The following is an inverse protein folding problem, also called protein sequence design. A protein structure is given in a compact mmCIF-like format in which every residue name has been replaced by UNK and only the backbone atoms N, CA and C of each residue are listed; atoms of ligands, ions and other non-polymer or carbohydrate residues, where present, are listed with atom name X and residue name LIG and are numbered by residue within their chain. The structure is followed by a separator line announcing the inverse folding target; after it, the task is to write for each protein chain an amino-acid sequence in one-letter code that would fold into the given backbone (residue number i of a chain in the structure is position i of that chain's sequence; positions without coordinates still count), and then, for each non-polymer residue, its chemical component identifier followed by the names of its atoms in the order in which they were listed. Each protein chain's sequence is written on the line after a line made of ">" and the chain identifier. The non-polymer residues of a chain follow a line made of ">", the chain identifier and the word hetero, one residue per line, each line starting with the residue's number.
data_IF_949660886911
#
_entry.id   IF_949660886911
#
_cell.length_a   1.000
_cell.length_b   1.000
_cell.length_c   1.000
_cell.angle_alpha   90.00
_cell.angle_beta   90.00
_cell.angle_gamma   90.00
#
_symmetry.space_group_name_H-M   'P 1'
#
loop_
_entity.id
_entity.type
_entity.pdbx_description
1 polymer ?
#
# COMPACT_ATOMS: atom_id res chain seq x y z
N UNK A 1 -10.35 22.32 -18.48
CA UNK A 1 -10.33 22.03 -17.44
C UNK A 1 -11.05 20.77 -16.97
N UNK A 2 -10.23 19.35 -17.08
CA UNK A 2 -10.55 18.00 -17.50
C UNK A 2 -12.10 17.54 -16.04
N UNK A 3 -13.22 17.57 -16.34
CA UNK A 3 -13.92 16.56 -14.97
C UNK A 3 -12.92 15.59 -14.35
N UNK A 4 -13.25 15.77 -12.72
CA UNK A 4 -12.98 15.21 -12.03
C UNK A 4 -13.73 14.69 -11.00
N UNK A 5 -13.97 12.99 -10.98
CA UNK A 5 -14.77 12.28 -9.88
C UNK A 5 -13.53 12.67 -8.38
N UNK A 6 -14.25 13.15 -7.45
CA UNK A 6 -14.46 13.09 -6.21
C UNK A 6 -14.77 11.48 -5.48
N UNK A 7 -13.58 11.33 -4.83
CA UNK A 7 -13.72 10.15 -4.01
C UNK A 7 -13.53 10.44 -2.59
N UNK A 8 -14.73 9.50 -2.26
CA UNK A 8 -14.41 9.00 -0.84
C UNK A 8 -15.28 7.97 -0.45
N UNK A 9 -14.01 7.13 -0.07
CA UNK A 9 -14.84 5.88 0.88
C UNK A 9 -13.91 5.44 1.90
N UNK A 10 -14.82 4.77 2.47
CA UNK A 10 -14.63 3.87 3.93
C UNK A 10 -14.81 2.67 3.94
N UNK A 11 -14.48 1.72 3.90
CA UNK A 11 -14.81 0.33 3.44
C UNK A 11 -13.73 -0.74 4.84
N UNK A 12 -14.62 -1.27 5.40
CA UNK A 12 -14.21 -2.15 6.66
C UNK A 12 -14.78 -3.81 5.37
N UNK A 13 -13.27 -4.38 6.00
CA UNK A 13 -13.66 -5.85 5.67
C UNK A 13 -13.58 -6.43 6.94
N UNK A 14 -14.33 -7.14 6.74
CA UNK A 14 -14.19 -8.67 7.56
C UNK A 14 -14.48 -9.90 7.89
N UNK A 15 -14.01 -10.67 8.31
CA UNK A 15 -14.16 -11.92 7.95
C UNK A 15 -13.32 -12.78 6.53
N UNK A 16 -12.02 -12.41 6.07
CA UNK A 16 -11.33 -12.52 5.07
C UNK A 16 -9.87 -12.90 5.10
N UNK A 17 -9.33 -13.36 4.65
CA UNK A 17 -7.43 -13.71 4.51
C UNK A 17 -6.69 -12.91 4.96
N UNK A 18 -6.60 -11.83 4.56
CA UNK A 18 -6.27 -10.79 5.90
C UNK A 18 -6.59 -9.92 7.07
N UNK A 19 -7.42 -10.95 7.38
CA UNK A 19 -8.09 -10.34 8.65
C UNK A 19 -8.91 -9.33 8.24
N UNK A 20 -9.36 -8.95 9.81
CA UNK A 20 -10.35 -7.41 9.77
C UNK A 20 -9.69 -6.29 9.39
N UNK A 21 -10.31 -5.23 8.74
CA UNK A 21 -9.10 -3.94 8.50
C UNK A 21 -10.14 -3.37 7.91
N UNK A 22 -9.16 -2.18 8.30
CA UNK A 22 -10.16 -0.63 7.91
C UNK A 22 -9.80 -0.23 6.81
N UNK A 23 -10.16 0.38 5.15
CA UNK A 23 -9.44 0.83 4.31
C UNK A 23 -10.19 2.59 4.40
N UNK A 24 -9.54 3.57 3.89
CA UNK A 24 -10.16 4.48 3.69
C UNK A 24 -9.26 5.48 2.66
N UNK A 25 -10.43 5.80 1.41
CA UNK A 25 -9.55 6.32 0.49
C UNK A 25 -10.30 7.59 0.30
N UNK A 26 -9.22 9.15 0.20
CA UNK A 26 -9.40 9.86 -0.47
C UNK A 26 -9.36 10.79 -1.42
N UNK A 27 -9.83 11.90 -2.65
CA UNK A 27 -8.73 12.52 -3.64
C UNK A 27 -9.75 12.41 -4.89
N UNK A 28 -9.07 12.43 -5.76
CA UNK A 28 -9.18 12.06 -7.22
C UNK A 28 -8.78 11.59 -8.04
N UNK A 29 -9.65 11.30 -9.05
CA UNK A 29 -10.14 10.88 -10.50
C UNK A 29 -10.17 11.38 -12.03
N UNK A 30 -9.21 11.94 -12.12
CA UNK A 30 -9.49 12.82 -13.51
C UNK A 30 -10.14 11.56 -14.69
N UNK A 31 -10.82 12.02 -15.54
CA UNK A 31 -11.18 11.62 -17.12
C UNK A 31 -9.96 10.35 -17.49
N UNK A 32 -9.11 11.11 -17.51
CA UNK A 32 -7.58 10.08 -18.16
C UNK A 32 -6.96 8.92 -17.54
N UNK A 33 -7.99 8.80 -16.12
CA UNK A 33 -7.60 7.52 -15.76
C UNK A 33 -6.11 8.02 -14.54
N UNK A 34 -5.96 9.30 -14.47
CA UNK A 34 -4.71 9.92 -13.55
C UNK A 34 -5.68 10.05 -12.11
N UNK A 35 -5.22 9.53 -10.94
CA UNK A 35 -5.01 9.28 -9.52
C UNK A 35 -4.59 10.43 -9.14
N UNK A 36 -5.00 10.91 -8.23
CA UNK A 36 -4.55 11.68 -7.03
C UNK A 36 -5.18 11.14 -5.54
N UNK A 37 -5.10 10.35 -4.84
CA UNK A 37 -5.62 9.40 -3.55
C UNK A 37 -4.66 9.56 -2.47
N UNK A 38 -5.64 9.45 -1.40
CA UNK A 38 -4.82 9.78 -0.03
C UNK A 38 -5.47 8.49 0.50
N UNK A 39 -4.69 7.44 1.32
CA UNK A 39 -4.83 5.99 1.50
C UNK A 39 -4.29 5.87 2.57
N UNK A 40 -5.68 5.56 3.83
CA UNK A 40 -5.24 5.14 4.98
C UNK A 40 -5.82 3.83 5.23
N UNK A 41 -4.73 2.64 5.84
CA UNK A 41 -5.52 1.16 6.27
C UNK A 41 -4.72 0.98 7.50
N UNK A 42 -5.72 0.07 8.23
CA UNK A 42 -5.48 0.19 9.58
C UNK A 42 -6.12 -2.14 9.85
N UNK A 43 -5.29 -2.77 11.11
CA UNK A 43 -5.29 -3.50 11.52
C UNK A 43 -5.34 -4.50 10.32
N UNK A 44 -3.92 -4.49 9.27
CA UNK A 44 -3.97 -5.04 8.41
C UNK A 44 -3.01 -6.40 9.00
N UNK A 45 -3.44 -8.00 9.06
CA UNK A 45 -3.17 -8.82 9.54
C UNK A 45 -1.67 -9.19 8.66
N UNK A 46 -0.73 -9.08 9.05
CA UNK A 46 0.56 -9.46 8.25
C UNK A 46 0.30 -10.82 7.90
N UNK A 47 0.04 -11.59 8.95
CA UNK A 47 0.24 -13.67 8.39
C UNK A 47 -0.79 -13.49 7.09
N UNK A 48 -2.13 -13.24 7.63
CA UNK A 48 -2.75 -12.98 6.29
C UNK A 48 -2.33 -12.38 5.03
N UNK A 49 -1.51 -11.77 4.80
CA UNK A 49 -0.96 -10.92 3.64
C UNK A 49 0.30 -12.00 2.94
N UNK A 50 0.87 -11.97 4.14
CA UNK A 50 1.83 -13.00 3.99
C UNK A 50 1.74 -14.17 3.17
N UNK A 51 0.82 -15.08 3.68
CA UNK A 51 0.01 -16.11 3.27
C UNK A 51 -0.43 -15.83 1.74
N UNK A 52 -0.92 -14.88 1.09
CA UNK A 52 -1.69 -13.95 0.21
C UNK A 52 -0.53 -14.02 -0.64
N UNK A 53 0.88 -13.52 -0.45
CA UNK A 53 1.89 -13.29 -1.03
C UNK A 53 3.27 -14.27 -1.37
N UNK A 54 2.47 -15.12 -0.50
CA UNK A 54 3.40 -16.24 -0.75
C UNK A 54 4.73 -15.98 0.26
N UNK A 55 4.73 -15.49 1.10
CA UNK A 55 5.67 -14.99 2.72
C UNK A 55 4.77 -15.62 3.56
N UNK A 56 5.33 -16.90 4.06
CA UNK A 56 4.48 -17.25 5.11
C UNK A 56 5.56 -16.84 6.71
N UNK A 57 6.57 -15.75 6.66
CA UNK A 57 7.34 -16.14 7.76
C UNK A 57 7.16 -14.30 8.34
N UNK A 58 5.73 -13.74 8.16
CA UNK A 58 5.76 -12.63 8.62
C UNK A 58 4.16 -12.66 9.57
N UNK A 59 4.64 -11.82 10.03
CA UNK A 59 3.52 -11.78 11.61
C UNK A 59 3.01 -10.03 12.15
N UNK A 60 2.21 -10.02 12.40
CA UNK A 60 1.86 -9.20 13.40
C UNK A 60 0.42 -8.00 12.98
N UNK A 61 0.48 -6.57 12.94
CA UNK A 61 -0.83 -5.80 12.54
C UNK A 61 0.26 -4.55 12.04
N UNK A 62 -0.41 -4.34 11.17
CA UNK A 62 0.25 -3.47 10.20
C UNK A 62 -1.02 -2.07 9.93
N UNK A 63 -0.48 -1.33 9.71
CA UNK A 63 -0.90 0.36 9.32
C UNK A 63 -0.12 0.70 8.40
N UNK A 64 -0.67 1.62 7.36
CA UNK A 64 -1.05 1.97 5.89
C UNK A 64 -0.95 3.22 5.51
N UNK A 65 -0.16 4.42 5.86
CA UNK A 65 -0.44 5.74 5.45
C UNK A 65 0.01 6.35 4.40
N UNK A 66 -0.18 6.63 3.22
CA UNK A 66 0.59 7.22 2.24
C UNK A 66 -1.04 7.80 1.03
N UNK A 67 0.22 8.15 0.07
CA UNK A 67 -0.36 8.67 -1.33
C UNK A 67 -0.31 7.70 -2.51
N UNK A 68 -1.27 7.28 -3.36
CA UNK A 68 -1.35 6.88 -5.11
C UNK A 68 -1.77 7.90 -5.86
N UNK A 69 -0.50 8.11 -6.21
CA UNK A 69 -0.90 9.26 -7.50
C UNK A 69 -0.17 8.65 -9.35
N UNK A 70 -0.82 9.22 -10.37
CA UNK A 70 -0.24 8.85 -11.42
C UNK A 70 -1.37 8.06 -12.11
N UNK A 71 -1.40 7.39 -13.41
CA UNK A 71 -1.60 6.75 -14.29
C UNK A 71 -2.13 5.23 -14.13
N UNK A 72 -3.48 4.74 -13.47
CA UNK A 72 -3.77 3.42 -13.45
C UNK A 72 -2.51 2.25 -14.13
N UNK A 73 -2.21 2.98 -15.11
CA UNK A 73 -0.67 1.82 -15.88
C UNK A 73 0.10 2.06 -15.23
N UNK A 74 0.70 3.07 -14.31
CA UNK A 74 2.07 3.49 -13.55
C UNK A 74 1.81 4.15 -12.60
N UNK A 75 1.32 3.77 -11.77
CA UNK A 75 0.87 4.13 -10.19
C UNK A 75 2.37 4.68 -8.89
N UNK A 76 2.11 5.49 -9.07
CA UNK A 76 3.41 6.07 -8.16
C UNK A 76 2.47 5.70 -6.11
N UNK A 77 3.46 5.26 -5.55
CA UNK A 77 3.20 4.87 -4.04
C UNK A 77 3.83 5.53 -3.19
N UNK A 78 3.62 6.51 -2.46
CA UNK A 78 4.65 6.97 -1.00
C UNK A 78 3.78 6.87 0.00
N UNK A 79 4.33 6.51 0.80
CA UNK A 79 3.47 6.46 2.35
C UNK A 79 4.76 5.60 3.54
N UNK A 80 3.94 5.46 4.73
CA UNK A 80 4.68 4.48 5.58
C UNK A 80 3.78 3.89 6.44
N UNK A 81 4.48 3.06 6.42
CA UNK A 81 4.10 1.40 7.11
C UNK A 81 4.35 1.55 8.45
N UNK A 82 3.62 0.96 9.51
CA UNK A 82 3.80 0.80 11.23
C UNK A 82 3.53 -0.59 11.16
N UNK A 83 4.45 -1.17 11.74
CA UNK A 83 3.76 -2.95 12.32
C UNK A 83 4.03 -3.11 13.63
N UNK A 84 2.88 -3.73 14.69
CA UNK A 84 2.98 -3.79 15.78
C UNK A 84 3.14 -5.11 16.30
N UNK A 85 3.79 -5.52 16.82
CA UNK A 85 3.65 -7.40 17.70
C UNK A 85 4.17 -8.31 16.74
N UNK A 86 5.19 -7.58 15.47
CA UNK A 86 5.45 -8.85 14.82
C UNK A 86 6.56 -9.53 15.04
N UNK A 87 6.67 -10.03 13.69
CA UNK A 87 7.83 -11.41 13.62
C UNK A 87 8.04 -11.16 12.19
N UNK A 88 9.46 -11.35 11.87
CA UNK A 88 9.90 -11.68 10.65
C UNK A 88 11.22 -13.19 10.64
N UNK A 89 10.50 -13.97 10.15
CA UNK A 89 11.60 -15.53 9.76
C UNK A 89 11.96 -15.92 11.65
N UNK A 90 11.09 -15.59 12.63
CA UNK A 90 10.90 -16.11 13.76
C UNK A 90 11.65 -15.43 14.73
N UNK A 91 12.37 -13.61 14.05
CA UNK A 91 12.51 -12.60 15.53
C UNK A 91 11.27 -11.67 15.67
N UNK A 92 10.81 -12.10 16.73
CA UNK A 92 9.82 -11.21 17.23
C UNK A 92 10.62 -9.60 17.61
N UNK A 93 9.68 -8.59 17.24
CA UNK A 93 9.62 -7.21 17.29
C UNK A 93 8.34 -6.55 17.77
N UNK A 94 8.90 -5.76 18.62
CA UNK A 94 7.33 -4.89 19.39
C UNK A 94 6.78 -3.98 18.50
N UNK A 95 7.99 -3.34 17.46
CA UNK A 95 7.90 -1.79 16.69
C UNK A 95 8.32 -2.14 15.47
N UNK A 96 7.85 -2.15 14.48
CA UNK A 96 8.88 -1.32 13.33
C UNK A 96 8.03 -0.81 11.98
N UNK A 97 8.75 0.63 11.78
CA UNK A 97 8.52 1.05 10.72
C UNK A 97 9.19 1.50 9.15
N UNK A 98 8.69 1.28 8.35
CA UNK A 98 9.23 1.32 6.76
C UNK A 98 8.63 2.81 5.90
N UNK A 99 9.10 3.36 5.54
CA UNK A 99 9.31 4.11 4.50
C UNK A 99 8.80 3.22 3.05
N UNK A 100 7.98 3.44 2.23
CA UNK A 100 7.55 3.20 0.65
C UNK A 100 8.03 4.15 -0.16
N UNK A 101 8.10 4.13 -1.37
CA UNK A 101 8.89 5.00 -2.38
C UNK A 101 8.67 4.71 -3.24
N UNK A 102 7.48 3.98 -5.15
CA UNK A 102 7.26 3.28 -4.95
C UNK A 102 7.27 4.39 -6.81
N UNK A 103 8.00 4.17 -7.77
CA UNK A 103 7.91 4.86 -8.67
C UNK A 103 8.47 3.82 -9.82
N UNK A 104 7.24 3.15 -10.52
CA UNK A 104 7.94 1.81 -11.87
C UNK A 104 8.51 2.77 -12.99
N UNK A 105 8.85 3.98 -13.92
CA UNK A 105 9.26 4.71 -14.12
C UNK A 105 10.75 5.12 -13.89
N UNK A 106 11.29 4.77 -12.48
CA UNK A 106 12.73 5.18 -11.68
C UNK A 106 12.98 3.27 -11.85
N UNK A 107 12.32 2.19 -11.62
CA UNK A 107 12.65 1.10 -11.58
C UNK A 107 13.23 0.57 -12.88
N UNK A 108 11.82 1.11 -13.87
CA UNK A 108 12.06 0.40 -15.17
C UNK A 108 13.34 1.17 -15.77
N UNK A 109 13.97 2.28 -15.81
CA UNK A 109 15.06 3.00 -16.08
C UNK A 109 16.33 2.58 -15.63
N UNK A 110 16.11 2.13 -14.35
CA UNK A 110 17.47 1.27 -13.81
C UNK A 110 18.12 0.00 -13.68
N UNK A 111 16.81 -1.01 -14.81
CA UNK A 111 17.15 -1.91 -15.21
C UNK A 111 17.11 -2.23 -17.19
N UNK A 112 16.98 -0.87 -17.35
CA UNK A 112 17.35 -0.70 -18.70
C UNK A 112 19.19 -1.09 -19.13
N UNK A 113 19.38 -1.88 -19.82
CA UNK A 113 20.46 -2.03 -19.99
C UNK A 113 21.76 -0.89 -20.91
N UNK A 114 20.87 0.07 -20.96
CA UNK A 114 21.37 1.82 -21.24
C UNK A 114 21.57 2.57 -19.97
N UNK A 115 21.40 1.95 -18.96
CA UNK A 115 21.40 2.81 -17.51
C UNK A 115 22.77 3.76 -17.66
N UNK A 116 23.55 4.48 -17.57
CA UNK A 116 24.76 5.05 -17.20
C UNK A 116 25.31 4.07 -15.78
#
# INVERSE_FOLDING_TARGET
>A
EGEETNLVAKIKVENNELGDFLLQVEGTIAKNNFMDLRLKAEEISLEGLGQTLNYKEIEGQASFIGTLSGLLENPKIKGKIEVREGQISGLPFNYLEGQIDIDQEKYNYLLSPESP
#
